data_IF_452641826355
#
_entry.id   IF_452641826355
#
_cell.length_a   1.000
_cell.length_b   1.000
_cell.length_c   1.000
_cell.angle_alpha   90.00
_cell.angle_beta   90.00
_cell.angle_gamma   90.00
#
_symmetry.space_group_name_H-M   'P 1'
#
loop_
_entity.id
_entity.type
_entity.pdbx_description
1 polymer ?
#
# COMPACT_ATOMS: atom_id res chain seq x y z
N UNK A 1 20.91 0.43 4.37
CA UNK A 1 19.95 1.08 3.11
C UNK A 1 18.30 1.26 3.81
N UNK A 2 17.91 2.93 3.47
CA UNK A 2 16.44 3.12 3.86
C UNK A 2 15.10 2.40 3.12
N UNK A 3 14.62 1.90 4.09
CA UNK A 3 13.43 1.27 3.82
C UNK A 3 12.56 2.25 2.83
N UNK A 4 11.78 1.71 2.04
CA UNK A 4 10.92 2.69 1.08
C UNK A 4 10.16 2.80 2.23
N UNK A 5 9.43 3.98 2.42
CA UNK A 5 7.64 4.11 2.87
C UNK A 5 6.57 4.08 1.90
N UNK A 6 5.66 2.97 2.89
CA UNK A 6 4.20 2.44 1.90
C UNK A 6 3.24 3.24 2.74
N UNK A 7 2.98 4.48 2.73
CA UNK A 7 1.47 4.68 3.44
C UNK A 7 -0.29 4.03 3.24
N UNK A 8 -0.75 3.63 3.71
CA UNK A 8 -1.99 3.28 3.78
C UNK A 8 -3.07 3.76 4.56
N UNK A 9 -3.60 4.87 4.03
CA UNK A 9 -4.62 5.48 4.23
C UNK A 9 -6.42 4.88 4.66
N UNK A 10 -6.94 5.22 5.19
CA UNK A 10 -8.29 4.14 5.38
C UNK A 10 -9.29 4.93 6.48
N UNK A 11 -10.85 4.92 6.08
CA UNK A 11 -11.34 5.32 6.81
C UNK A 11 -12.53 3.37 7.21
N UNK A 12 -12.20 2.77 8.38
CA UNK A 12 -13.61 1.91 8.57
C UNK A 12 -13.13 0.71 8.06
N UNK A 13 -11.56 0.78 7.48
CA UNK A 13 -10.88 -0.40 6.44
C UNK A 13 -10.05 -1.42 7.60
N UNK A 14 -9.57 -1.26 8.65
CA UNK A 14 -8.60 -1.19 9.60
C UNK A 14 -8.05 -2.93 9.09
N UNK A 15 -9.36 -3.68 9.37
CA UNK A 15 -9.31 -5.16 8.62
C UNK A 15 -8.28 -5.42 7.63
N UNK A 16 -8.51 -4.60 6.51
CA UNK A 16 -7.86 -4.55 4.89
C UNK A 16 -6.66 -4.52 4.79
N UNK A 17 -6.39 -2.74 5.82
CA UNK A 17 -5.30 -2.84 6.08
C UNK A 17 -4.25 -3.84 6.58
N UNK A 18 -4.59 -3.79 7.99
CA UNK A 18 -3.82 -5.22 8.28
C UNK A 18 -3.64 -6.77 7.37
N UNK A 19 -4.60 -6.53 6.57
CA UNK A 19 -4.60 -7.87 6.05
C UNK A 19 -3.29 -8.16 4.86
N UNK A 20 -3.61 -6.74 4.03
CA UNK A 20 -2.77 -5.94 3.30
C UNK A 20 -1.17 -6.30 3.61
N UNK A 21 -0.78 -5.26 4.89
CA UNK A 21 0.56 -5.64 5.56
C UNK A 21 1.15 -6.59 6.10
N UNK A 22 0.32 -7.38 6.43
CA UNK A 22 0.74 -9.22 6.84
C UNK A 22 1.20 -9.54 5.20
N UNK A 23 0.43 -9.48 4.44
CA UNK A 23 0.82 -9.85 2.75
C UNK A 23 2.00 -9.59 2.13
N UNK A 24 2.14 -8.34 2.48
CA UNK A 24 3.25 -7.81 1.94
C UNK A 24 4.74 -7.94 2.42
N UNK A 25 4.50 -8.04 3.82
CA UNK A 25 5.76 -8.63 4.99
C UNK A 25 6.05 -9.79 4.91
N UNK A 26 5.06 -10.96 4.03
CA UNK A 26 5.47 -12.23 3.81
C UNK A 26 6.00 -12.16 2.61
N UNK A 27 6.08 -11.05 1.87
CA UNK A 27 7.00 -11.16 0.30
C UNK A 27 8.31 -11.05 0.59
N UNK A 28 9.00 -12.15 -0.06
CA UNK A 28 10.55 -12.06 0.75
C UNK A 28 11.34 -11.19 -0.17
N UNK A 29 10.88 -10.86 -1.68
CA UNK A 29 11.64 -9.99 -2.66
C UNK A 29 11.30 -7.89 -1.63
N UNK A 30 10.43 -8.23 -0.92
CA UNK A 30 9.72 -6.91 -0.01
C UNK A 30 9.64 -6.71 0.99
N UNK A 31 9.75 -7.55 1.67
CA UNK A 31 9.94 -7.11 3.44
C UNK A 31 11.08 -6.54 3.98
N UNK A 32 12.29 -6.59 3.33
CA UNK A 32 13.15 -5.93 4.00
C UNK A 32 13.67 -4.67 3.13
N UNK A 33 12.77 -4.51 2.56
CA UNK A 33 12.54 -3.02 1.68
C UNK A 33 11.91 -2.03 2.08
N UNK A 34 10.53 -2.41 2.45
CA UNK A 34 9.75 -2.22 3.12
C UNK A 34 9.32 -1.33 4.01
N UNK A 35 8.62 -0.23 4.76
CA UNK A 35 8.15 0.13 6.07
C UNK A 35 6.88 0.66 5.46
N UNK A 36 6.30 -0.24 6.40
CA UNK A 36 4.11 -0.18 6.29
C UNK A 36 3.95 0.79 7.67
N UNK A 37 3.07 1.61 7.02
CA UNK A 37 2.28 2.48 8.02
C UNK A 37 0.90 2.75 7.65
N UNK A 38 -0.02 2.57 8.45
CA UNK A 38 -1.26 2.54 8.71
C UNK A 38 -2.06 4.20 9.03
N UNK A 39 -2.48 5.45 8.55
CA UNK A 39 -2.95 6.12 8.50
C UNK A 39 -4.62 6.11 8.59
N UNK A 40 -5.48 6.09 9.64
CA UNK A 40 -6.68 5.82 9.76
C UNK A 40 -7.10 7.49 10.38
N UNK A 41 -7.96 7.85 8.66
CA UNK A 41 -8.57 9.21 8.50
C UNK A 41 -10.36 9.06 8.40
N UNK A 42 -10.45 9.23 10.29
CA UNK A 42 -11.96 9.24 9.68
C UNK A 42 -12.94 10.71 9.55
N UNK A 43 -12.30 11.85 8.77
CA UNK A 43 -12.61 12.77 7.82
C UNK A 43 -12.84 12.46 6.27
N UNK A 44 -12.55 11.15 5.89
CA UNK A 44 -12.52 10.78 4.67
C UNK A 44 -13.20 9.19 4.47
N UNK A 45 -14.31 9.35 4.86
CA UNK A 45 -15.37 8.11 4.41
C UNK A 45 -14.86 7.06 3.12
N UNK A 46 -15.11 6.43 3.29
CA UNK A 46 -15.00 4.93 2.12
C UNK A 46 -13.71 5.06 1.22
N UNK A 47 -11.91 5.77 1.54
CA UNK A 47 -11.38 5.37 0.98
C UNK A 47 -10.28 4.39 1.06
N UNK A 48 -9.42 4.02 0.41
CA UNK A 48 -8.69 3.36 0.82
C UNK A 48 -7.15 3.53 -0.33
N UNK A 49 -6.30 4.03 0.45
CA UNK A 49 -5.58 4.81 -0.68
C UNK A 49 -3.77 4.21 -0.06
N UNK A 50 -2.99 3.93 -1.20
CA UNK A 50 -1.99 3.69 -0.84
C UNK A 50 -0.88 4.51 -2.01
N UNK A 51 -0.49 4.84 -0.85
CA UNK A 51 1.17 6.15 -1.15
C UNK A 51 2.70 5.78 -1.29
N UNK A 52 3.44 5.60 -1.77
CA UNK A 52 4.67 5.43 -1.65
C UNK A 52 5.85 6.36 -1.80
N UNK A 53 6.73 6.30 -1.57
CA UNK A 53 7.96 7.18 -1.46
C UNK A 53 7.70 8.77 -0.94
N UNK A 54 8.69 9.23 -0.85
CA UNK A 54 9.14 10.45 -0.04
C UNK A 54 7.71 11.94 -0.88
N UNK A 55 7.85 11.39 -2.08
CA UNK A 55 6.54 12.43 -2.61
C UNK A 55 5.36 12.10 -2.60
N UNK A 56 4.88 10.74 -1.99
CA UNK A 56 3.74 9.94 -1.60
C UNK A 56 2.66 10.00 -2.82
N UNK A 57 3.60 9.10 -3.85
CA UNK A 57 3.11 8.82 -5.44
C UNK A 57 1.74 7.52 -4.98
N UNK A 58 0.69 8.42 -5.26
CA UNK A 58 -0.50 7.48 -5.29
C UNK A 58 -0.86 6.02 -6.30
N UNK A 59 -0.27 5.01 -5.73
CA UNK A 59 -0.69 3.49 -6.49
C UNK A 59 -1.55 2.72 -6.44
N UNK A 60 -2.36 3.23 -5.48
CA UNK A 60 -3.96 2.19 -5.13
C UNK A 60 -4.95 3.33 -4.82
N UNK A 61 -6.07 3.51 -5.26
CA UNK A 61 -6.86 4.06 -4.25
C UNK A 61 -7.93 3.46 -5.27
N UNK A 62 -8.87 3.65 -3.82
CA UNK A 62 -10.15 2.65 -3.75
C UNK A 62 -11.43 4.41 -4.56
N UNK A 63 -10.97 5.44 -4.08
CA UNK A 63 -11.64 6.23 -3.94
C UNK A 63 -11.93 6.92 -6.04
N UNK A 64 -10.58 7.38 -6.22
CA UNK A 64 -10.81 7.77 -7.39
C UNK A 64 -10.05 6.95 -8.34
N UNK A 65 -9.57 5.93 -8.13
CA UNK A 65 -9.31 4.98 -9.63
C UNK A 65 -10.28 3.60 -9.77
N UNK A 66 -11.32 3.76 -9.31
CA UNK A 66 -12.44 2.43 -8.64
C UNK A 66 -11.78 1.49 -8.14
N UNK A 67 -10.67 0.92 -7.24
CA UNK A 67 -9.96 -0.11 -7.01
C UNK A 67 -10.95 -0.79 -5.73
N UNK A 68 -10.59 -1.40 -5.15
CA UNK A 68 -10.70 -2.41 -4.10
C UNK A 68 -9.94 -1.85 -2.74
N UNK A 69 -10.08 -2.62 -1.74
CA UNK A 69 -9.70 -2.48 -0.51
C UNK A 69 -8.22 -3.49 0.15
N UNK A 70 -7.66 -3.82 -1.60
CA UNK A 70 -6.43 -4.89 -1.69
C UNK A 70 -7.04 -6.15 -1.06
N UNK A 71 -8.27 -6.60 -1.52
CA UNK A 71 -8.90 -7.74 -0.77
C UNK A 71 -8.31 -9.18 -1.87
N UNK A 72 -8.71 -8.95 -3.02
CA UNK A 72 -8.22 -9.89 -3.74
C UNK A 72 -6.40 -10.37 -3.92
N UNK A 73 -6.27 -11.41 -3.98
CA UNK A 73 -4.85 -11.44 -4.59
C UNK A 73 -4.26 -10.46 -6.02
N UNK A 74 -5.38 -10.53 -6.83
CA UNK A 74 -4.66 -10.22 -7.88
C UNK A 74 -4.38 -8.49 -7.59
N UNK A 75 -5.60 -7.66 -6.78
CA UNK A 75 -5.28 -6.52 -6.30
C UNK A 75 -3.70 -6.74 -5.75
N UNK A 76 -3.30 -7.03 -4.56
CA UNK A 76 -2.07 -7.14 -3.88
C UNK A 76 -0.82 -7.56 -4.86
N UNK A 77 -1.29 -8.43 -6.02
CA UNK A 77 -0.22 -8.95 -6.59
C UNK A 77 0.50 -6.91 -7.34
N UNK A 78 -0.81 -6.22 -8.22
CA UNK A 78 -0.34 -4.76 -8.94
C UNK A 78 0.04 -4.27 -7.94
N UNK A 79 -0.54 -3.97 -6.41
CA UNK A 79 0.33 -3.07 -5.46
C UNK A 79 1.68 -4.11 -5.12
N UNK A 80 2.13 -4.80 -5.33
CA UNK A 80 3.26 -5.15 -5.13
C UNK A 80 4.03 -5.49 -6.00
N UNK A 81 3.90 -5.48 -7.30
CA UNK A 81 4.53 -4.65 -8.74
C UNK A 81 4.88 -3.34 -8.53
N UNK A 82 3.59 -2.72 -8.43
CA UNK A 82 3.89 -0.96 -8.46
C UNK A 82 5.36 -0.87 -7.59
N UNK A 83 5.32 -1.44 -6.13
CA UNK A 83 6.53 -0.93 -5.27
C UNK A 83 7.31 -1.47 -5.71
N UNK A 84 7.75 -2.94 -6.22
CA UNK A 84 8.76 -3.02 -7.15
C UNK A 84 9.42 -2.38 -7.84
N UNK A 85 8.74 -2.33 -8.75
CA UNK A 85 9.46 -0.90 -10.07
C UNK A 85 9.46 0.64 -9.43
N UNK A 86 9.02 0.90 -8.10
CA UNK A 86 9.51 2.12 -7.75
C UNK A 86 10.65 1.83 -6.69
N UNK A 87 11.06 0.72 -6.59
CA UNK A 87 12.27 0.49 -5.57
C UNK A 87 13.23 -0.11 -7.07
N UNK A 88 13.17 -0.66 -7.81
CA UNK A 88 14.11 -0.53 -8.74
C UNK A 88 14.21 0.63 -9.96
N UNK A 89 13.27 1.47 -9.77
CA UNK A 89 13.72 2.82 -10.43
C UNK A 89 14.75 3.67 -9.42
N UNK A 90 14.58 3.62 -8.63
CA UNK A 90 14.90 4.47 -7.29
C UNK A 90 16.18 3.91 -6.80
N UNK A 91 16.69 2.76 -7.23
CA UNK A 91 18.68 2.01 -6.36
C UNK A 91 19.27 2.61 -7.38
#
# INVERSE_FOLDING_TARGET
MTKLKVQVQYCGYGKYYRGLKKWLEEQPDLADQIEIEGVEDRGVTGNFEIRIGPDRKLIHSKRTRGQGRAESTQERAVIAELIQDYIDENQ
#
